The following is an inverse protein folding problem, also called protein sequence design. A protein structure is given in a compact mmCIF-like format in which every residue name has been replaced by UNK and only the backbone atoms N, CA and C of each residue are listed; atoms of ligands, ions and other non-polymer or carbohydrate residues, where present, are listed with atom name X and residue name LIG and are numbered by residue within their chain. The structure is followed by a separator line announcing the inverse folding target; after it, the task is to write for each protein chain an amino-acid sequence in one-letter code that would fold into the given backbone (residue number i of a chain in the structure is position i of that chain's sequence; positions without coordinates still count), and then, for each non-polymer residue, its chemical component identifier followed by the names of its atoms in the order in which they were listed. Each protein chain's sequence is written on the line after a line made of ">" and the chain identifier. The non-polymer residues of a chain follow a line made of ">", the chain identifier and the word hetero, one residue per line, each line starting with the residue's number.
data_IF_820049930302
#
_entry.id   IF_820049930302
#
_cell.length_a   1.000
_cell.length_b   1.000
_cell.length_c   1.000
_cell.angle_alpha   90.00
_cell.angle_beta   90.00
_cell.angle_gamma   90.00
#
_symmetry.space_group_name_H-M   'P 1'
#
loop_
_entity.id
_entity.type
_entity.pdbx_description
1 polymer ?
#
# COMPACT_ATOMS: atom_id res chain seq x y z
N UNK A 1 9.04 11.78 -26.54
CA UNK A 1 9.82 10.97 -25.68
C UNK A 1 8.93 10.45 -24.54
N UNK A 2 7.32 10.92 -24.58
CA UNK A 2 6.85 10.79 -23.34
C UNK A 2 6.52 9.39 -23.18
N UNK A 3 6.20 8.21 -23.21
CA UNK A 3 5.63 7.46 -23.28
C UNK A 3 6.18 7.20 -22.71
N UNK A 4 7.18 6.13 -22.66
CA UNK A 4 8.59 4.88 -21.79
C UNK A 4 8.80 5.33 -20.78
N UNK A 5 8.81 7.44 -20.74
CA UNK A 5 8.45 7.51 -18.83
C UNK A 5 7.71 6.76 -18.06
N UNK A 6 6.36 7.67 -18.68
CA UNK A 6 5.03 6.86 -17.94
C UNK A 6 4.84 5.73 -17.86
N UNK A 7 5.35 4.80 -18.51
CA UNK A 7 5.51 3.36 -18.49
C UNK A 7 6.07 2.66 -17.21
N UNK A 8 7.55 3.32 -17.27
CA UNK A 8 8.48 2.98 -16.39
C UNK A 8 8.21 3.55 -14.71
N UNK A 9 7.45 4.45 -14.73
CA UNK A 9 7.19 4.89 -13.39
C UNK A 9 5.85 4.31 -12.91
N UNK A 10 5.06 3.78 -13.67
CA UNK A 10 3.92 2.85 -13.35
C UNK A 10 4.32 1.55 -12.78
N UNK A 11 4.82 1.11 -13.19
CA UNK A 11 6.19 0.04 -12.83
C UNK A 11 6.30 0.00 -11.73
N UNK A 12 7.30 1.24 -11.63
CA UNK A 12 8.07 1.43 -10.77
C UNK A 12 6.88 1.69 -9.31
N UNK A 13 6.20 2.35 -9.65
CA UNK A 13 5.32 2.27 -8.27
C UNK A 13 4.58 1.54 -8.62
N UNK A 14 4.63 0.44 -8.78
CA UNK A 14 3.79 -1.01 -8.71
C UNK A 14 4.63 -1.84 -7.60
N UNK A 15 5.72 -1.67 -7.63
CA UNK A 15 7.22 -2.59 -7.60
C UNK A 15 6.82 -1.89 -6.08
N UNK A 16 6.93 -0.61 -5.71
CA UNK A 16 7.28 -0.34 -4.52
C UNK A 16 5.93 -0.54 -3.42
N UNK A 17 4.46 -0.63 -4.33
CA UNK A 17 3.78 -0.37 -3.74
C UNK A 17 3.66 -2.30 -3.23
N UNK A 18 4.02 -3.25 -4.35
CA UNK A 18 4.02 -5.20 -3.58
C UNK A 18 5.34 -5.09 -2.97
N UNK A 19 6.60 -4.23 -2.68
CA UNK A 19 7.01 -4.57 -2.01
C UNK A 19 6.84 -3.94 -0.38
N UNK A 20 5.95 -2.96 -0.41
CA UNK A 20 5.71 -2.51 0.62
C UNK A 20 5.07 -3.69 1.55
N UNK A 21 3.65 -4.28 0.54
CA UNK A 21 2.59 -5.11 0.67
C UNK A 21 3.59 -6.34 1.74
N UNK A 22 4.73 -6.60 0.64
CA UNK A 22 5.99 -7.69 1.04
C UNK A 22 6.21 -7.71 2.27
N UNK A 23 6.55 -6.26 2.32
CA UNK A 23 7.11 -6.27 4.03
C UNK A 23 5.90 -6.21 5.06
N UNK A 24 5.22 -5.63 5.20
CA UNK A 24 4.09 -5.65 5.93
C UNK A 24 3.28 -7.34 6.09
N UNK A 25 3.75 -7.95 5.54
CA UNK A 25 3.35 -9.55 5.54
C UNK A 25 4.34 -10.30 6.28
N UNK A 26 5.78 -9.96 5.61
CA UNK A 26 7.11 -10.32 6.39
C UNK A 26 7.18 -9.78 8.09
N UNK A 27 6.39 -8.69 8.27
CA UNK A 27 6.19 -8.25 10.09
C UNK A 27 5.47 -8.80 10.66
N UNK A 28 4.31 -9.37 9.37
CA UNK A 28 3.25 -10.07 10.67
C UNK A 28 3.52 -11.54 10.66
N UNK A 29 4.31 -12.35 9.84
CA UNK A 29 4.84 -13.52 9.98
C UNK A 29 6.13 -13.88 10.97
N UNK A 30 7.11 -12.58 11.09
CA UNK A 30 8.23 -12.68 11.62
C UNK A 30 7.64 -12.41 13.22
N UNK A 31 6.26 -11.59 14.13
CA UNK A 31 5.96 -11.81 14.63
C UNK A 31 5.26 -12.54 15.30
N UNK A 32 4.33 -13.68 14.42
CA UNK A 32 3.42 -14.48 14.68
C UNK A 32 4.48 -15.75 15.06
N UNK A 33 5.73 -15.75 14.10
CA UNK A 33 6.76 -17.12 14.53
C UNK A 33 7.77 -16.84 15.41
N UNK A 34 8.43 -15.47 15.25
CA UNK A 34 9.96 -15.45 16.38
C UNK A 34 8.76 -14.54 17.63
N UNK A 35 8.02 -13.69 17.44
CA UNK A 35 8.01 -12.78 18.78
C UNK A 35 6.73 -13.37 19.51
N UNK A 36 5.62 -13.95 19.49
CA UNK A 36 4.54 -14.75 20.20
C UNK A 36 4.63 -15.91 20.12
N UNK A 37 5.16 -16.01 21.64
CA UNK A 37 5.56 -17.37 22.60
C UNK A 37 3.84 -17.38 22.99
N UNK A 38 3.26 -18.93 22.41
CA UNK A 38 2.37 -19.23 23.47
C UNK A 38 1.71 -20.39 24.21
N UNK A 39 2.29 -20.42 25.18
CA UNK A 39 2.31 -21.25 26.60
C UNK A 39 1.21 -21.43 27.13
N UNK A 40 0.55 -22.90 27.13
CA UNK A 40 -0.82 -23.64 26.89
C UNK A 40 -0.81 -24.38 28.64
N UNK A 41 -0.83 -23.30 29.08
CA UNK A 41 -1.10 -23.40 30.67
C UNK A 41 -1.96 -24.35 31.35
N UNK A 42 -2.47 -25.64 31.73
CA UNK A 42 -3.62 -25.98 31.45
C UNK A 42 -3.86 -27.67 32.15
N UNK A 43 -4.52 -27.76 33.48
CA UNK A 43 -4.76 -29.55 33.53
C UNK A 43 -5.84 -29.40 34.20
N UNK A 44 -6.32 -30.13 33.45
CA UNK A 44 -8.17 -29.89 33.70
C UNK A 44 -8.74 -28.93 33.45
N UNK A 45 -10.24 -28.54 34.09
CA UNK A 45 -11.45 -27.64 33.80
C UNK A 45 -10.69 -25.75 33.59
N UNK A 46 -9.61 -25.44 33.86
CA UNK A 46 -9.16 -23.89 34.14
C UNK A 46 -7.93 -24.24 33.00
N UNK A 47 -8.50 -23.40 31.34
CA UNK A 47 -7.20 -23.45 30.97
C UNK A 47 -6.95 -22.48 31.04
N UNK A 48 -5.73 -21.70 31.19
CA UNK A 48 -4.66 -20.62 31.10
C UNK A 48 -3.94 -20.05 29.49
N UNK A 49 -4.58 -19.40 28.70
CA UNK A 49 -3.85 -19.28 27.65
C UNK A 49 -2.47 -17.71 27.73
N UNK A 50 -1.48 -17.99 27.67
CA UNK A 50 -0.47 -17.07 28.47
C UNK A 50 0.48 -16.82 27.01
N UNK A 51 -0.01 -15.90 26.45
CA UNK A 51 0.53 -15.53 25.39
C UNK A 51 1.92 -14.18 25.83
N UNK A 52 3.15 -14.36 25.61
CA UNK A 52 3.91 -13.66 25.61
C UNK A 52 4.52 -13.12 24.44
N UNK A 53 5.03 -11.53 25.04
CA UNK A 53 5.64 -11.08 23.47
C UNK A 53 6.92 -10.56 24.31
N UNK A 54 7.64 -11.34 22.93
CA UNK A 54 9.31 -11.45 23.75
C UNK A 54 9.80 -10.05 23.01
N UNK A 55 9.28 -8.97 22.45
CA UNK A 55 9.73 -7.42 22.34
C UNK A 55 9.31 -6.57 23.22
N UNK A 56 8.35 -6.89 24.44
CA UNK A 56 8.58 -6.25 25.44
C UNK A 56 9.64 -6.36 26.70
N UNK A 57 9.64 -5.23 27.27
CA UNK A 57 10.42 -5.69 28.64
C UNK A 57 10.01 -6.63 29.61
N UNK A 58 8.58 -6.50 29.63
CA UNK A 58 7.65 -7.89 30.40
C UNK A 58 7.30 -8.66 29.61
N UNK A 59 7.60 -9.73 29.72
CA UNK A 59 6.78 -11.14 28.67
C UNK A 59 5.61 -10.77 29.07
N UNK A 60 4.59 -10.44 30.16
CA UNK A 60 3.63 -10.65 30.15
C UNK A 60 2.41 -9.59 29.50
N UNK A 61 3.07 -8.51 29.14
CA UNK A 61 2.55 -7.48 28.11
C UNK A 61 2.72 -7.28 26.66
N UNK A 62 1.67 -7.64 26.33
CA UNK A 62 1.57 -7.73 24.63
C UNK A 62 0.55 -6.78 24.35
N UNK A 63 0.71 -5.37 24.60
CA UNK A 63 0.91 -4.34 24.09
C UNK A 63 1.45 -4.13 22.67
N UNK A 64 2.71 -4.69 22.54
CA UNK A 64 3.45 -3.93 21.43
C UNK A 64 3.45 -5.13 20.49
N UNK A 65 3.41 -6.00 20.62
CA UNK A 65 2.70 -7.31 19.23
C UNK A 65 1.46 -6.90 18.59
N UNK A 66 0.13 -6.94 19.70
CA UNK A 66 -0.91 -6.76 19.15
C UNK A 66 -0.87 -4.82 18.90
N UNK A 67 0.16 -4.02 18.75
CA UNK A 67 0.29 -3.01 18.32
C UNK A 67 1.11 -3.00 16.68
N UNK A 68 2.32 -4.15 16.73
CA UNK A 68 2.54 -4.35 15.23
C UNK A 68 1.79 -5.34 14.26
N UNK A 69 0.84 -6.30 15.27
CA UNK A 69 -0.43 -6.38 14.11
C UNK A 69 -1.94 -5.46 13.58
N UNK A 70 -1.87 -4.58 14.44
CA UNK A 70 -2.30 -3.29 14.43
C UNK A 70 -2.09 -2.17 13.13
N UNK A 71 -0.87 -1.80 13.16
CA UNK A 71 0.39 -1.45 12.27
C UNK A 71 0.21 -1.71 10.97
N UNK A 72 0.54 -2.86 10.59
CA UNK A 72 0.45 -3.87 9.66
C UNK A 72 -1.08 -4.02 8.95
N UNK A 73 -1.73 -3.94 9.81
CA UNK A 73 -3.15 -4.74 9.59
C UNK A 73 -3.76 -3.40 8.50
N UNK A 74 -3.88 -2.31 9.46
CA UNK A 74 -4.27 -1.36 9.10
C UNK A 74 -3.76 -0.65 7.64
N UNK A 75 -2.14 -1.11 7.37
CA UNK A 75 -1.58 -0.39 6.35
C UNK A 75 -1.41 -1.45 5.16
N UNK A 76 -1.99 -2.30 5.31
CA UNK A 76 -2.69 -3.06 4.23
C UNK A 76 -4.58 -3.04 4.09
N UNK A 77 -5.28 -2.41 4.82
CA UNK A 77 -6.43 -2.18 4.85
C UNK A 77 -5.91 -0.51 3.87
N UNK A 78 -5.26 0.14 4.16
CA UNK A 78 -5.21 1.61 3.66
C UNK A 78 -4.74 1.23 2.16
N UNK A 79 -3.58 0.63 2.12
CA UNK A 79 -3.39 0.37 0.67
C UNK A 79 -4.18 -0.19 -0.25
N UNK A 80 -5.36 -1.18 0.26
CA UNK A 80 -6.85 -1.58 -0.56
C UNK A 80 -7.51 -0.77 -0.78
N UNK A 81 -7.67 0.54 0.28
CA UNK A 81 -8.59 1.40 0.20
C UNK A 81 -7.78 2.42 -1.09
N UNK A 82 -7.03 2.99 -0.95
CA UNK A 82 -5.79 3.55 -2.05
C UNK A 82 -5.80 3.24 -3.54
N UNK A 83 -5.89 1.57 -3.31
CA UNK A 83 -6.35 1.05 -5.03
C UNK A 83 -7.51 1.31 -5.56
N UNK A 84 -8.63 0.84 -4.52
CA UNK A 84 -10.10 1.07 -5.19
C UNK A 84 -10.36 2.63 -5.27
N UNK A 85 -9.87 3.26 -4.48
CA UNK A 85 -9.96 4.82 -4.82
C UNK A 85 -9.29 4.84 -6.19
N UNK A 86 -8.28 4.46 -6.82
CA UNK A 86 -7.74 4.95 -7.58
C UNK A 86 -8.76 4.36 -8.91
N UNK A 87 -9.12 3.00 -8.61
CA UNK A 87 -9.85 2.33 -10.18
C UNK A 87 -11.15 3.39 -9.85
N UNK A 88 -11.66 3.80 -8.70
CA UNK A 88 -13.04 4.58 -8.81
C UNK A 88 -13.08 6.06 -9.16
N UNK A 89 -11.71 6.67 -8.99
CA UNK A 89 -11.73 8.09 -9.65
C UNK A 89 -10.74 8.29 -10.93
N UNK A 90 -11.19 7.26 -11.53
CA UNK A 90 -10.68 6.98 -13.00
C UNK A 90 -10.52 8.52 -13.84
N UNK A 91 -9.34 8.75 -14.42
CA UNK A 91 -9.47 10.11 -14.76
C UNK A 91 -10.23 11.34 -14.20
N UNK A 92 -10.67 11.67 -13.05
CA UNK A 92 -11.07 13.08 -12.48
C UNK A 92 -9.80 13.96 -12.65
N UNK A 93 -9.29 14.98 -13.66
CA UNK A 93 -8.63 15.95 -13.65
C UNK A 93 -7.32 16.43 -12.84
N UNK A 94 -6.95 15.16 -12.84
CA UNK A 94 -5.62 15.63 -12.02
C UNK A 94 -5.76 15.79 -10.39
N UNK A 95 -6.82 15.48 -10.05
CA UNK A 95 -6.75 15.91 -8.66
C UNK A 95 -6.08 14.36 -7.74
N UNK A 96 -6.58 12.56 -8.99
CA UNK A 96 -5.76 11.92 -8.04
C UNK A 96 -4.05 11.77 -8.01
N UNK A 97 -3.33 12.51 -8.72
CA UNK A 97 -2.27 12.52 -7.93
C UNK A 97 -1.58 13.48 -6.48
N UNK A 98 -3.04 13.94 -6.37
CA UNK A 98 -2.77 14.91 -5.23
C UNK A 98 -2.95 14.02 -3.63
N UNK A 99 -4.01 13.36 -4.52
CA UNK A 99 -4.83 12.08 -3.40
C UNK A 99 -3.62 11.09 -3.25
N UNK A 100 -2.96 10.78 -3.94
CA UNK A 100 -1.84 9.92 -4.31
C UNK A 100 -0.95 10.42 -3.07
N UNK A 101 -0.27 11.42 -3.55
CA UNK A 101 0.70 12.19 -2.64
C UNK A 101 0.06 12.53 -1.11
N UNK A 102 -0.86 12.71 -0.75
CA UNK A 102 -1.54 13.10 0.69
C UNK A 102 -1.78 11.50 1.06
N UNK A 103 -2.12 10.45 0.06
CA UNK A 103 -2.04 9.01 0.93
C UNK A 103 -0.61 8.23 1.33
N UNK A 104 0.35 9.04 0.51
CA UNK A 104 1.88 8.24 0.50
C UNK A 104 2.12 8.93 1.34
N UNK A 105 2.43 10.47 1.90
CA UNK A 105 2.63 11.07 3.15
C UNK A 105 1.72 10.64 4.69
N UNK A 106 0.48 9.98 4.32
CA UNK A 106 -0.01 9.74 5.74
C UNK A 106 0.70 8.53 6.06
N UNK A 107 1.13 7.44 4.85
CA UNK A 107 1.62 6.36 4.96
C UNK A 107 3.06 6.48 5.72
N UNK A 108 3.81 7.15 5.22
CA UNK A 108 5.02 7.79 5.67
C UNK A 108 5.12 8.14 7.43
N UNK A 109 4.18 9.16 7.41
CA UNK A 109 4.26 9.55 8.76
C UNK A 109 3.65 8.20 9.86
N UNK A 110 2.93 7.31 9.30
CA UNK A 110 2.21 6.23 9.75
C UNK A 110 3.60 5.73 10.16
N UNK A 111 4.34 5.40 9.29
CA UNK A 111 5.18 4.37 9.43
C UNK A 111 7.06 4.48 10.20
N UNK A 112 6.51 5.84 10.51
CA UNK A 112 7.73 6.70 10.90
C UNK A 112 7.46 6.43 12.67
N UNK A 113 6.36 6.93 12.79
CA UNK A 113 6.20 6.84 14.50
C UNK A 113 5.89 5.24 14.54
N UNK A 114 5.65 4.04 14.12
CA UNK A 114 5.94 3.25 14.21
C UNK A 114 6.81 2.33 14.24
N UNK A 115 7.83 2.95 13.61
CA UNK A 115 9.46 2.77 13.45
C UNK A 115 10.38 3.39 14.96
N UNK A 116 9.52 4.59 15.37
CA UNK A 116 10.00 5.00 16.38
C UNK A 116 9.77 4.23 17.66
N UNK A 117 8.36 3.98 17.82
CA UNK A 117 7.69 2.62 18.59
C UNK A 117 8.79 1.57 18.78
N UNK A 118 8.86 0.85 17.64
CA UNK A 118 9.97 -0.41 17.69
C UNK A 118 11.30 0.00 18.13
N UNK A 119 11.63 1.06 17.79
CA UNK A 119 13.18 1.38 17.91
C UNK A 119 13.58 1.53 19.13
N UNK A 120 12.45 1.99 20.15
CA UNK A 120 12.48 2.30 21.79
C UNK A 120 11.98 0.82 22.20
N UNK A 121 10.82 -0.22 21.90
CA UNK A 121 10.84 -1.06 22.45
C UNK A 121 11.84 -1.97 22.47
N UNK A 122 12.77 -1.94 21.31
CA UNK A 122 13.72 -3.11 20.72
C UNK A 122 15.08 -2.83 21.94
N UNK A 123 15.23 -1.33 22.24
CA UNK A 123 16.27 -0.25 23.04
C UNK A 123 15.52 -1.21 24.30
N UNK A 124 14.57 -0.79 25.31
CA UNK A 124 14.09 -1.48 26.39
C UNK A 124 14.47 -3.12 26.71
N UNK A 125 13.90 -3.48 25.63
CA UNK A 125 14.15 -5.10 25.89
C UNK A 125 15.51 -5.87 25.72
N UNK A 126 16.70 -4.53 25.15
CA UNK A 126 17.82 -5.11 25.16
C UNK A 126 18.71 -4.85 26.56
N UNK A 127 17.69 -3.96 27.33
CA UNK A 127 18.66 -3.61 28.58
C UNK A 127 18.25 -4.17 30.03
N UNK A 128 17.36 -5.24 29.79
CA UNK A 128 16.84 -6.52 30.51
C UNK A 128 17.46 -7.59 30.71
N UNK A 129 18.59 -7.46 31.81
CA UNK A 129 19.10 -8.39 32.29
C UNK A 129 18.01 -9.17 33.15
N UNK A 130 18.48 -10.46 32.56
CA UNK A 130 17.63 -11.94 33.28
C UNK A 130 18.00 -11.78 34.74
N UNK A 131 17.19 -11.92 36.05
CA UNK A 131 17.25 -12.30 37.49
C UNK A 131 18.46 -13.25 36.88
N UNK A 132 18.75 -14.31 36.39
CA UNK A 132 19.38 -15.40 36.40
C UNK A 132 21.06 -14.73 36.33
N UNK A 133 21.60 -13.71 35.63
CA UNK A 133 22.55 -12.93 35.03
C UNK A 133 22.74 -13.28 33.69
N UNK A 134 21.95 -14.00 32.90
CA UNK A 134 22.23 -14.16 31.62
C UNK A 134 21.52 -13.23 30.90
N UNK A 135 22.08 -12.93 29.72
CA UNK A 135 21.47 -11.71 28.53
C UNK A 135 20.45 -12.91 27.90
N UNK A 136 19.60 -12.33 27.83
CA UNK A 136 18.39 -12.55 26.90
C UNK A 136 19.21 -12.86 25.79
N UNK A 137 19.05 -14.00 24.68
CA UNK A 137 19.41 -14.11 23.98
C UNK A 137 19.57 -12.58 22.79
N UNK A 138 20.27 -12.32 22.50
CA UNK A 138 20.64 -11.20 21.26
C UNK A 138 20.07 -11.83 20.10
N UNK A 139 18.64 -11.81 19.91
CA UNK A 139 18.58 -12.63 18.71
C UNK A 139 18.10 -11.88 17.88
N UNK A 140 18.91 -11.82 16.84
CA UNK A 140 19.09 -10.78 15.63
C UNK A 140 17.64 -10.23 15.05
N UNK A 141 16.49 -11.06 15.41
CA UNK A 141 15.11 -10.31 15.23
C UNK A 141 14.62 -9.07 15.32
N UNK A 142 14.89 -9.12 16.89
CA UNK A 142 14.53 -7.77 17.91
C UNK A 142 15.20 -6.70 17.11
N UNK A 143 15.95 -6.50 16.19
CA UNK A 143 16.49 -5.10 15.69
C UNK A 143 16.17 -5.14 14.28
N UNK A 144 15.65 -6.42 13.79
CA UNK A 144 15.36 -6.80 12.21
C UNK A 144 13.90 -6.08 12.01
N UNK A 145 12.44 -6.07 12.83
CA UNK A 145 11.82 -5.31 12.84
C UNK A 145 11.65 -3.71 12.73
N UNK A 146 12.87 -3.12 13.75
CA UNK A 146 12.54 -1.76 13.44
C UNK A 146 13.25 -1.30 12.18
N UNK A 147 14.40 -1.70 11.97
CA UNK A 147 15.27 -1.84 10.56
C UNK A 147 14.23 -1.90 9.10
N UNK A 148 13.37 -2.77 9.50
CA UNK A 148 12.25 -3.38 8.45
C UNK A 148 11.18 -1.81 7.99
N UNK A 149 10.88 -1.22 9.39
CA UNK A 149 9.59 -0.21 9.44
C UNK A 149 10.63 0.64 9.08
N UNK A 150 11.73 0.92 8.74
CA UNK A 150 12.00 2.56 8.57
C UNK A 150 12.61 2.08 6.98
N UNK A 151 12.59 1.14 6.66
CA UNK A 151 12.75 1.06 4.90
C UNK A 151 11.43 0.78 4.55
N UNK A 152 10.20 0.28 5.28
CA UNK A 152 9.31 0.87 4.74
C UNK A 152 8.57 2.10 4.60
N UNK A 153 9.16 2.90 5.96
CA UNK A 153 9.22 4.49 5.62
C UNK A 153 9.64 5.77 4.34
N UNK A 154 10.76 4.71 4.36
CA UNK A 154 11.70 5.53 3.41
C UNK A 154 10.95 4.67 2.07
N UNK A 155 10.65 3.85 1.75
CA UNK A 155 9.89 3.23 0.43
C UNK A 155 8.79 4.55 0.67
N UNK A 156 7.74 4.66 1.39
CA UNK A 156 6.56 5.28 1.32
C UNK A 156 7.44 7.18 1.34
N UNK A 157 8.05 7.31 1.94
CA UNK A 157 8.88 8.59 1.26
C UNK A 157 9.08 9.03 0.28
N UNK A 158 9.84 8.21 -0.63
CA UNK A 158 10.08 8.20 -1.74
C UNK A 158 8.66 7.69 -3.00
N UNK A 159 7.82 7.21 -3.04
CA UNK A 159 6.74 7.18 -3.39
C UNK A 159 5.87 8.07 -3.32
N UNK A 160 5.67 9.00 -2.60
CA UNK A 160 5.41 10.48 -2.21
C UNK A 160 6.11 11.40 -3.18
N UNK A 161 7.67 11.73 -3.03
CA UNK A 161 8.36 12.46 -3.60
C UNK A 161 8.11 12.09 -5.35
N UNK A 162 7.73 11.04 -5.80
CA UNK A 162 7.47 11.05 -7.16
C UNK A 162 5.83 10.73 -7.35
N UNK A 163 4.69 10.85 -6.93
CA UNK A 163 3.96 11.35 -6.52
C UNK A 163 3.29 13.05 -6.95
N UNK A 164 4.06 13.59 -6.01
CA UNK A 164 4.46 14.77 -5.71
C UNK A 164 5.12 15.73 -7.08
N UNK A 165 6.23 15.06 -7.81
CA UNK A 165 6.68 15.02 -8.78
C UNK A 165 5.69 15.25 -10.68
N UNK A 166 4.36 14.37 -10.04
CA UNK A 166 3.75 14.54 -10.71
C UNK A 166 2.38 15.62 -10.61
N UNK A 167 1.63 15.67 -9.59
CA UNK A 167 1.05 16.67 -9.49
C UNK A 167 1.57 18.57 -9.33
N UNK A 168 3.12 18.38 -9.57
CA UNK A 168 3.61 19.82 -9.91
C UNK A 168 3.74 19.81 -11.37
N UNK A 169 3.68 18.46 -11.76
CA UNK A 169 3.34 18.67 -13.52
C UNK A 169 1.98 19.01 -13.97
N UNK A 170 1.32 18.29 -13.72
CA UNK A 170 -0.14 18.67 -13.59
C UNK A 170 -0.60 20.23 -13.45
N UNK A 171 0.19 20.71 -12.31
CA UNK A 171 -0.26 21.98 -12.07
C UNK A 171 0.46 23.29 -13.14
N UNK A 172 1.57 22.93 -13.65
CA UNK A 172 2.60 23.45 -14.53
C UNK A 172 1.68 23.51 -15.80
N UNK A 173 1.16 21.88 -16.20
CA UNK A 173 0.12 22.68 -17.76
C UNK A 173 -1.02 22.84 -17.37
N UNK A 174 -2.03 22.78 -16.41
CA UNK A 174 -3.25 23.32 -16.12
C UNK A 174 -3.15 24.96 -15.86
N UNK A 175 -2.01 25.25 -15.27
CA UNK A 175 -1.95 26.35 -14.85
C UNK A 175 -1.36 27.35 -16.21
N UNK A 176 -0.79 27.00 -17.08
CA UNK A 176 0.15 27.66 -17.82
C UNK A 176 -1.25 27.70 -19.48
N UNK A 177 -1.90 27.01 -19.01
CA UNK A 177 -2.77 26.41 -20.55
C UNK A 177 -4.25 27.63 -20.77
N UNK A 178 -3.94 29.01 -19.98
CA UNK A 178 -4.66 29.93 -19.97
C UNK A 178 -4.08 31.15 -20.54
N UNK A 179 -3.76 30.77 -21.50
CA UNK A 179 -3.26 32.07 -22.61
C UNK A 179 -3.09 32.05 -24.10
N UNK A 180 -3.24 30.99 -24.50
CA UNK A 180 -3.06 30.44 -26.13
C UNK A 180 -4.83 30.52 -27.00
N UNK A 181 -5.54 31.19 -26.51
CA UNK A 181 -6.92 31.85 -26.85
C UNK A 181 -6.66 32.43 -28.16
N UNK A 182 -5.47 33.28 -28.82
CA UNK A 182 -5.13 33.85 -29.34
C UNK A 182 -3.69 33.50 -30.55
N UNK A 183 -3.80 32.34 -30.63
CA UNK A 183 -2.62 31.99 -31.47
C UNK A 183 -3.69 30.69 -32.61
N UNK A 184 -4.09 31.19 -33.81
CA UNK A 184 -4.09 30.10 -34.75
C UNK A 184 -4.88 29.33 -35.34
N UNK A 185 -6.11 29.62 -36.00
CA UNK A 185 -6.49 28.62 -36.81
C UNK A 185 -5.30 28.81 -37.87
N UNK A 186 -4.83 27.44 -37.85
CA UNK A 186 -4.34 26.40 -39.23
C UNK A 186 -3.57 25.32 -38.86
N UNK A 187 -4.88 24.92 -39.72
CA UNK A 187 -4.43 23.32 -40.19
C UNK A 187 -4.11 21.96 -38.97
N UNK A 188 -5.11 21.04 -38.69
CA UNK A 188 -4.73 19.65 -39.22
C UNK A 188 -6.07 19.41 -38.93
N UNK A 189 -7.36 19.48 -40.21
CA UNK A 189 -7.25 18.10 -41.18
C UNK A 189 -6.53 16.78 -41.49
N UNK A 190 -6.64 16.20 -40.17
CA UNK A 190 -6.31 14.78 -40.30
C UNK A 190 -6.90 14.06 -39.36
N UNK A 191 -8.47 13.40 -40.31
CA UNK A 191 -8.61 11.99 -40.21
C UNK A 191 -8.68 11.58 -38.77
N UNK A 192 -9.69 11.93 -38.11
CA UNK A 192 -10.13 10.74 -37.22
C UNK A 192 -10.10 9.46 -37.83
N UNK A 193 -9.52 8.18 -36.96
CA UNK A 193 -9.64 7.34 -37.54
C UNK A 193 -10.02 6.88 -36.26
N UNK A 194 -11.71 7.04 -35.70
CA UNK A 194 -12.18 6.20 -35.14
C UNK A 194 -12.10 4.73 -35.16
N UNK A 195 -11.78 3.88 -33.69
CA UNK A 195 -12.13 2.78 -34.09
C UNK A 195 -13.54 2.39 -34.39
N UNK A 196 -14.13 1.75 -35.35
CA UNK A 196 -15.09 0.73 -35.99
C UNK A 196 -15.95 0.28 -34.63
N UNK A 197 -16.68 0.84 -34.20
CA UNK A 197 -17.38 -0.41 -33.42
C UNK A 197 -18.26 -1.10 -34.44
N UNK A 198 -17.90 -2.35 -34.09
CA UNK A 198 -18.65 -3.28 -35.32
C UNK A 198 -20.30 -3.07 -35.29
N UNK A 199 -19.93 -2.92 -36.33
CA UNK A 199 -21.51 -2.47 -36.82
C UNK A 199 -22.63 -3.48 -36.54
N UNK A 200 -23.69 -2.72 -35.44
CA UNK A 200 -25.09 -3.61 -35.37
C UNK A 200 -25.38 -4.80 -36.61
N UNK A 201 -25.36 -6.16 -35.81
CA UNK A 201 -26.44 -6.96 -36.80
C UNK A 201 -27.50 -6.52 -37.28
N UNK A 202 -27.63 -5.44 -38.27
CA UNK A 202 -28.95 -5.57 -38.66
C UNK A 202 -30.06 -7.59 -39.39
N UNK A 203 -30.82 -7.93 -38.48
CA UNK A 203 -31.62 -8.90 -39.09
C UNK A 203 -31.74 -9.56 -40.56
N UNK A 204 -31.86 -9.51 -41.32
CA UNK A 204 -32.95 -9.49 -42.94
C UNK A 204 -34.01 -9.15 -42.55
N UNK A 205 -34.81 -8.12 -43.33
CA UNK A 205 -35.90 -7.84 -42.94
C UNK A 205 -36.41 -9.48 -43.92
N UNK A 206 -37.49 -9.69 -43.15
CA UNK A 206 -38.08 -10.94 -43.83
C UNK A 206 -37.99 -12.06 -43.12
N UNK A 207 -37.34 -12.00 -41.79
CA UNK A 207 -37.73 -13.42 -41.13
C UNK A 207 -38.24 -12.87 -39.71
N UNK A 208 -40.06 -13.82 -40.30
CA UNK A 208 -41.07 -13.95 -39.10
C UNK A 208 -40.28 -13.94 -37.74
N UNK A 209 -41.24 -13.26 -36.75
CA UNK A 209 -40.64 -13.32 -34.99
C UNK A 209 -41.17 -14.49 -34.97
N UNK A 210 -41.80 -15.61 -35.17
CA UNK A 210 -42.10 -17.01 -34.52
C UNK A 210 -40.76 -17.85 -34.55
N UNK A 211 -40.12 -17.52 -35.04
CA UNK A 211 -38.80 -18.60 -35.18
C UNK A 211 -37.62 -18.18 -33.96
N UNK A 212 -38.08 -17.01 -33.40
CA UNK A 212 -36.81 -16.73 -32.27
C UNK A 212 -37.04 -17.90 -30.64
N UNK A 213 -38.38 -18.19 -31.09
CA UNK A 213 -38.69 -19.03 -29.47
C UNK A 213 -38.20 -20.10 -29.04
N UNK A 214 -37.48 -20.62 -30.15
CA UNK A 214 -36.79 -21.96 -29.87
C UNK A 214 -35.43 -22.32 -30.03
N UNK A 215 -34.60 -21.48 -29.94
CA UNK A 215 -33.57 -21.92 -29.58
C UNK A 215 -33.16 -21.22 -28.23
N UNK A 216 -33.22 -21.97 -27.29
CA UNK A 216 -32.57 -21.71 -26.38
C UNK A 216 -31.97 -23.66 -25.92
#
# INVERSE_FOLDING_TARGET
>A
MGCCSKICKNIFLGLLSLCKVGLSIAIIVIVAVHLQDVVYTGSGSNFKITASCIMSKDPTDQDYCSYAYAVAGISMLVSLATSLFLCITCNACGCGAWIEFILYLCQCAWWIIAACVFSKAAKDANQVVMPNGTDYPNQNWRTSIPVISWVVALLALLAAIIALADACKCMRDCCCAGDDSNKGKKKDKKAKEQPQQPAAYDPPKGQDPAVRANAV
#
